data_IF_175505607701
#
_entry.id   IF_175505607701
#
_cell.length_a   1.000
_cell.length_b   1.000
_cell.length_c   1.000
_cell.angle_alpha   90.00
_cell.angle_beta   90.00
_cell.angle_gamma   90.00
#
_symmetry.space_group_name_H-M   'P 1'
#
loop_
_entity.id
_entity.type
_entity.pdbx_description
1 polymer ?
#
# COMPACT_ATOMS: atom_id res chain seq x y z
N UNK A 1 -25.85 9.94 1.44
CA UNK A 1 -24.10 9.78 1.58
C UNK A 1 -23.59 10.10 3.06
N UNK A 2 -23.93 8.68 3.81
CA UNK A 2 -23.62 8.81 5.16
C UNK A 2 -22.43 8.11 5.07
N UNK A 3 -21.49 8.06 4.20
CA UNK A 3 -20.13 7.73 4.37
C UNK A 3 -18.95 8.76 4.78
N UNK A 4 -19.56 9.69 3.76
CA UNK A 4 -18.66 11.13 4.37
C UNK A 4 -18.67 11.51 5.89
N UNK A 5 -20.18 11.47 6.27
CA UNK A 5 -20.16 11.78 7.72
C UNK A 5 -19.58 10.40 8.55
N UNK A 6 -19.35 9.38 8.43
CA UNK A 6 -19.21 8.38 9.11
C UNK A 6 -17.27 8.58 9.02
N UNK A 7 -16.94 8.80 7.94
CA UNK A 7 -15.43 9.10 8.40
C UNK A 7 -14.79 10.25 8.45
N UNK A 8 -15.72 11.09 8.86
CA UNK A 8 -15.44 12.41 9.75
C UNK A 8 -15.58 12.25 11.52
N UNK A 9 -16.38 10.80 11.63
CA UNK A 9 -17.03 10.51 12.84
C UNK A 9 -15.77 10.01 13.70
N UNK A 10 -15.77 9.09 12.36
CA UNK A 10 -14.33 8.23 12.88
C UNK A 10 -12.66 8.88 13.01
N UNK A 11 -12.86 10.00 12.80
CA UNK A 11 -11.35 11.35 12.56
C UNK A 11 -11.73 12.02 13.84
N UNK A 12 -13.17 12.28 14.44
CA UNK A 12 -13.31 13.15 15.34
C UNK A 12 -13.08 14.57 14.47
N UNK A 13 -13.44 14.75 13.22
CA UNK A 13 -13.63 15.49 11.87
C UNK A 13 -14.50 16.75 12.34
N UNK A 14 -14.45 17.66 12.17
CA UNK A 14 -15.85 18.97 12.33
C UNK A 14 -16.08 18.64 10.02
N UNK A 15 -17.12 19.66 10.19
CA UNK A 15 -17.02 20.26 8.64
C UNK A 15 -16.18 21.37 8.27
N UNK A 16 -16.04 21.73 8.84
CA UNK A 16 -15.18 23.17 8.56
C UNK A 16 -13.49 23.00 9.04
N UNK A 17 -12.79 21.93 9.78
CA UNK A 17 -12.21 21.00 9.53
C UNK A 17 -11.89 20.80 8.04
N UNK A 18 -12.99 19.67 7.34
CA UNK A 18 -12.63 19.47 6.74
C UNK A 18 -12.24 20.44 5.36
N UNK A 19 -13.51 21.01 5.39
CA UNK A 19 -13.42 22.70 4.16
C UNK A 19 -12.39 23.33 4.23
N UNK A 20 -11.52 23.24 4.94
CA UNK A 20 -10.32 23.91 5.44
C UNK A 20 -8.76 23.44 4.50
N UNK A 21 -9.09 21.65 4.63
CA UNK A 21 -8.16 20.73 3.97
C UNK A 21 -8.78 20.78 3.04
N UNK A 22 -9.91 20.22 2.44
CA UNK A 22 -9.96 19.79 1.12
C UNK A 22 -9.95 21.17 0.29
N UNK A 23 -9.76 22.57 0.87
CA UNK A 23 -10.52 24.27 -0.15
C UNK A 23 -12.08 24.31 -0.50
N UNK A 24 -12.86 22.58 -0.42
CA UNK A 24 -14.03 22.99 -0.59
C UNK A 24 -14.50 23.62 0.18
N UNK A 25 -15.65 24.83 -0.47
CA UNK A 25 -16.82 25.87 0.80
C UNK A 25 -17.60 25.25 1.77
N UNK A 26 -17.60 25.34 2.44
CA UNK A 26 -18.80 24.55 3.34
C UNK A 26 -20.10 24.34 3.07
N UNK A 27 -20.57 25.33 2.22
CA UNK A 27 -21.82 25.18 1.31
C UNK A 27 -21.90 24.17 0.64
N UNK A 28 -20.88 24.11 -0.75
CA UNK A 28 -20.86 22.54 -1.00
C UNK A 28 -20.59 21.23 -0.35
N UNK A 29 -20.01 21.55 0.30
CA UNK A 29 -19.87 20.15 1.78
C UNK A 29 -21.32 19.85 2.56
N UNK A 30 -22.13 20.82 2.84
CA UNK A 30 -23.10 20.77 3.32
C UNK A 30 -23.45 19.78 2.55
N UNK A 31 -23.83 20.53 1.43
CA UNK A 31 -24.73 19.94 0.16
C UNK A 31 -24.68 18.15 -0.20
N UNK A 32 -23.05 18.22 -0.10
CA UNK A 32 -22.82 16.69 0.08
C UNK A 32 -22.90 15.53 1.00
N UNK A 33 -22.72 15.85 2.27
CA UNK A 33 -23.16 15.29 3.48
C UNK A 33 -24.26 15.18 3.67
N UNK A 34 -25.69 16.20 3.32
CA UNK A 34 -27.10 15.70 3.13
C UNK A 34 -27.13 15.28 1.91
N UNK A 35 -26.52 14.62 1.34
CA UNK A 35 -27.37 13.86 0.26
C UNK A 35 -27.54 14.79 -1.01
N UNK A 36 -27.61 16.14 -1.10
CA UNK A 36 -28.21 17.02 -1.98
C UNK A 36 -27.71 16.90 -3.16
N UNK A 37 -26.48 16.72 -3.43
CA UNK A 37 -25.06 16.91 -4.53
C UNK A 37 -24.07 15.80 -4.17
N UNK A 38 -23.97 14.98 -5.59
CA UNK A 38 -22.68 14.30 -5.22
C UNK A 38 -21.73 14.99 -6.17
N UNK A 39 -20.67 14.52 -4.63
CA UNK A 39 -19.02 15.11 -5.38
C UNK A 39 -18.89 14.85 -6.91
N UNK A 40 -17.96 15.26 -7.58
CA UNK A 40 -17.25 14.99 -8.82
C UNK A 40 -16.24 14.28 -8.62
N UNK A 41 -15.36 13.41 -9.46
CA UNK A 41 -14.22 12.96 -9.17
C UNK A 41 -13.19 13.42 -8.33
N UNK A 42 -13.03 14.53 -9.21
CA UNK A 42 -11.93 15.50 -8.61
C UNK A 42 -12.18 16.32 -6.60
N UNK A 43 -13.53 16.04 -6.38
CA UNK A 43 -14.03 16.28 -5.16
C UNK A 43 -13.82 15.45 -4.31
N UNK A 44 -13.93 13.95 -4.86
CA UNK A 44 -13.89 12.90 -3.84
C UNK A 44 -12.42 12.53 -3.49
N UNK A 45 -11.66 12.17 -4.53
CA UNK A 45 -10.22 12.49 -4.73
C UNK A 45 -9.43 13.36 -3.33
N UNK A 46 -10.47 14.85 -3.37
CA UNK A 46 -9.83 15.65 -2.41
C UNK A 46 -10.39 15.04 -0.75
N UNK A 47 -11.61 14.89 -0.96
CA UNK A 47 -11.93 14.30 0.25
C UNK A 47 -11.74 13.06 0.69
N UNK A 48 -11.57 12.26 0.09
CA UNK A 48 -11.45 10.99 0.40
C UNK A 48 -9.62 11.17 0.85
N UNK A 49 -8.80 12.14 0.28
CA UNK A 49 -7.30 11.95 1.06
C UNK A 49 -7.53 12.69 2.32
N UNK A 50 -8.00 13.25 2.65
CA UNK A 50 -8.54 14.30 4.00
C UNK A 50 -8.67 13.58 5.13
N UNK A 51 -9.93 12.44 4.17
CA UNK A 51 -10.05 11.50 5.68
C UNK A 51 -9.31 10.30 5.26
N UNK A 52 -8.72 10.03 4.57
CA UNK A 52 -7.70 9.15 4.21
C UNK A 52 -8.42 7.77 4.25
N UNK A 53 -9.29 7.67 3.73
CA UNK A 53 -10.08 6.72 2.94
C UNK A 53 -10.09 6.27 1.81
N UNK A 54 -10.55 4.82 1.41
CA UNK A 54 -10.22 4.84 -0.12
C UNK A 54 -11.61 6.02 -0.79
N UNK A 55 -10.85 6.48 -2.10
CA UNK A 55 -12.32 7.12 -2.84
C UNK A 55 -13.41 6.63 -3.42
N UNK A 56 -13.20 4.89 -3.66
CA UNK A 56 -13.71 4.23 -4.17
C UNK A 56 -15.47 3.83 -3.09
N UNK A 57 -14.37 3.18 -1.19
CA UNK A 57 -15.46 3.40 -0.31
C UNK A 57 -16.81 4.84 0.23
N UNK A 58 -16.09 5.62 -0.54
CA UNK A 58 -17.03 6.88 -0.45
C UNK A 58 -18.05 6.95 -1.58
N UNK A 59 -18.14 6.23 -2.64
CA UNK A 59 -18.82 5.92 -4.03
C UNK A 59 -19.62 4.90 -3.64
N UNK A 60 -19.37 4.22 -2.42
CA UNK A 60 -20.45 2.89 -2.22
C UNK A 60 -20.06 1.26 -2.48
N UNK A 61 -18.37 1.24 -3.32
CA UNK A 61 -17.48 0.43 -3.33
C UNK A 61 -17.07 -0.48 -2.17
N UNK A 62 -17.96 -1.28 -1.51
CA UNK A 62 -17.38 -2.15 -1.08
C UNK A 62 -16.28 -3.15 -1.16
N UNK A 63 -15.35 -2.77 -0.80
CA UNK A 63 -13.70 -3.44 -1.51
C UNK A 63 -13.89 -4.62 -0.89
N UNK A 64 -14.54 -5.85 -1.74
CA UNK A 64 -13.93 -7.31 -1.90
C UNK A 64 -13.68 -7.71 -2.89
N UNK A 65 -13.10 -6.69 -4.36
CA UNK A 65 -12.50 -6.86 -5.76
C UNK A 65 -11.53 -5.24 -5.27
N UNK A 66 -10.44 -6.63 -4.69
CA UNK A 66 -8.81 -5.38 -5.33
C UNK A 66 -8.85 -5.18 -6.77
N UNK A 67 -8.64 -3.82 -6.73
CA UNK A 67 -7.76 -3.11 -8.14
C UNK A 67 -6.42 -3.09 -7.31
N UNK A 68 -5.35 -3.84 -7.36
CA UNK A 68 -3.90 -3.41 -6.77
C UNK A 68 -3.74 -1.89 -7.71
N UNK A 69 -3.62 -0.60 -7.44
CA UNK A 69 -3.10 0.31 -7.61
C UNK A 69 -3.25 1.82 -6.85
N UNK A 70 -2.20 1.98 -5.95
CA UNK A 70 -2.36 3.44 -5.59
C UNK A 70 -2.66 3.61 -3.84
N UNK A 71 -2.03 4.32 -3.40
CA UNK A 71 -2.11 5.22 -1.92
C UNK A 71 -1.87 4.06 -0.85
N UNK A 72 -0.44 4.07 -0.46
CA UNK A 72 -0.26 5.15 0.55
C UNK A 72 -1.32 4.88 1.88
N UNK A 73 -1.64 4.21 2.91
CA UNK A 73 -1.29 5.05 4.23
C UNK A 73 -1.25 3.61 5.17
N UNK A 74 0.25 4.37 5.92
CA UNK A 74 -0.06 4.00 7.57
C UNK A 74 -1.25 2.90 7.96
N UNK A 75 -1.19 2.04 8.46
CA UNK A 75 -1.53 1.17 10.29
C UNK A 75 -0.36 1.56 11.11
N UNK A 76 -0.42 2.10 12.21
CA UNK A 76 0.48 1.90 13.22
C UNK A 76 0.85 0.72 13.93
N UNK A 77 2.46 0.46 13.22
CA UNK A 77 2.94 -0.90 13.53
C UNK A 77 3.90 -0.54 14.54
N UNK A 78 4.04 -0.54 15.89
CA UNK A 78 5.16 -0.48 16.70
C UNK A 78 5.73 -2.14 16.70
N UNK A 79 6.28 -2.21 15.59
CA UNK A 79 7.43 -3.17 15.40
C UNK A 79 8.50 -2.58 14.60
N UNK A 80 9.40 -1.49 15.32
CA UNK A 80 10.65 -1.43 15.56
C UNK A 80 11.15 -2.16 14.10
N UNK A 81 11.59 -0.77 13.15
CA UNK A 81 12.83 -0.35 12.63
C UNK A 81 12.52 0.22 10.59
N UNK A 82 11.75 1.30 10.88
CA UNK A 82 11.87 2.15 10.07
C UNK A 82 13.43 2.63 9.09
N UNK A 83 14.37 1.27 8.44
CA UNK A 83 14.99 1.35 7.60
C UNK A 83 14.54 1.87 6.42
N UNK A 84 14.49 3.26 6.29
CA UNK A 84 14.24 3.54 5.07
C UNK A 84 15.30 3.40 3.83
N UNK A 85 14.62 2.42 3.53
CA UNK A 85 15.51 1.88 1.60
C UNK A 85 14.83 1.70 0.80
N UNK A 86 15.33 1.89 -0.65
CA UNK A 86 14.50 2.39 -1.88
C UNK A 86 13.38 1.13 -1.89
N UNK A 87 12.66 1.75 -3.61
CA UNK A 87 11.41 0.84 -4.06
C UNK A 87 11.93 0.01 -4.57
N UNK A 88 11.56 -1.53 -4.38
CA UNK A 88 11.92 -2.59 -5.36
C UNK A 88 11.04 -2.30 -6.07
N UNK A 89 11.10 -2.06 -7.52
CA UNK A 89 10.21 -1.61 -8.62
C UNK A 89 9.90 -3.30 -9.22
N UNK A 90 7.63 -3.63 -9.97
CA UNK A 90 7.28 -4.57 -9.64
C UNK A 90 7.97 -5.67 -10.45
N UNK A 91 9.10 -5.09 -11.34
CA UNK A 91 10.05 -5.92 -12.48
C UNK A 91 11.03 -6.62 -11.31
N UNK A 92 11.58 -6.15 -10.03
CA UNK A 92 12.85 -6.61 -9.32
C UNK A 92 11.64 -7.61 -8.49
N UNK A 93 10.58 -7.32 -8.38
CA UNK A 93 10.09 -8.14 -7.24
C UNK A 93 9.46 -9.84 -8.03
N UNK A 94 9.30 -9.86 -9.42
CA UNK A 94 9.09 -10.54 -10.10
C UNK A 94 10.17 -11.29 -10.04
N UNK A 95 11.47 -10.51 -10.49
CA UNK A 95 12.81 -11.26 -10.76
C UNK A 95 13.18 -11.98 -9.40
N UNK A 96 13.13 -11.50 -8.18
CA UNK A 96 12.97 -12.04 -6.83
C UNK A 96 12.29 -13.07 -6.90
N UNK A 97 10.88 -13.24 -6.69
CA UNK A 97 10.37 -14.57 -6.88
C UNK A 97 10.26 -15.72 -7.94
N UNK A 98 10.34 -15.28 -9.29
CA UNK A 98 11.37 -16.68 -10.47
C UNK A 98 12.73 -17.10 -10.00
N UNK A 99 13.67 -15.82 -9.30
CA UNK A 99 14.96 -16.92 -8.86
C UNK A 99 14.92 -17.53 -7.62
N UNK A 100 13.99 -17.04 -7.14
CA UNK A 100 13.30 -18.12 -5.79
C UNK A 100 12.80 -19.25 -5.81
N UNK A 101 12.02 -19.14 -6.84
CA UNK A 101 11.19 -20.22 -7.47
C UNK A 101 12.18 -20.97 -7.85
N UNK A 102 13.29 -20.86 -9.20
CA UNK A 102 13.87 -21.69 -9.57
C UNK A 102 15.11 -21.94 -8.42
N UNK A 103 15.54 -21.61 -7.65
CA UNK A 103 16.44 -22.12 -6.36
C UNK A 103 15.65 -22.81 -5.66
N UNK A 104 14.83 -23.00 -5.71
CA UNK A 104 14.12 -23.96 -4.61
C UNK A 104 13.70 -24.71 -5.29
N UNK A 105 13.22 -24.68 -6.45
CA UNK A 105 12.86 -25.72 -7.45
C UNK A 105 13.90 -27.24 -7.73
N UNK A 106 15.34 -26.33 -7.87
CA UNK A 106 16.93 -26.83 -7.88
C UNK A 106 17.31 -27.86 -6.48
N UNK A 107 17.09 -26.55 -5.44
CA UNK A 107 17.03 -27.26 -3.84
C UNK A 107 16.20 -28.46 -3.36
N UNK A 108 14.82 -28.27 -3.61
CA UNK A 108 13.76 -29.11 -3.61
C UNK A 108 14.33 -30.43 -4.40
N UNK A 109 14.55 -30.62 -5.69
CA UNK A 109 15.28 -31.83 -6.69
C UNK A 109 15.72 -32.08 -6.04
N UNK A 110 16.59 -31.39 -4.73
CA UNK A 110 17.90 -32.21 -4.70
C UNK A 110 17.71 -32.54 -3.15
N UNK A 111 16.68 -31.92 -2.15
CA UNK A 111 16.57 -32.48 -0.94
C UNK A 111 15.47 -33.41 -0.45
N UNK A 112 14.28 -33.99 -1.36
CA UNK A 112 13.24 -34.87 -0.96
C UNK A 112 13.49 -36.15 -1.21
N UNK A 113 13.76 -36.54 0.17
CA UNK A 113 13.64 -37.70 0.86
C UNK A 113 13.07 -37.05 1.98
N UNK A 114 11.47 -37.15 2.23
CA UNK A 114 10.80 -36.92 3.54
C UNK A 114 9.77 -35.83 3.57
N UNK A 115 8.59 -36.22 4.25
CA UNK A 115 7.28 -36.40 4.32
C UNK A 115 7.27 -35.01 5.28
N UNK A 116 7.92 -34.44 6.17
CA UNK A 116 7.70 -34.18 7.00
C UNK A 116 8.17 -32.55 7.69
N UNK A 117 7.92 -31.66 6.56
CA UNK A 117 9.05 -30.31 6.06
C UNK A 117 7.86 -28.80 5.86
N UNK A 118 6.95 -28.97 5.91
CA UNK A 118 5.73 -27.90 5.16
C UNK A 118 6.39 -26.83 6.06
N UNK A 119 6.18 -26.75 7.34
CA UNK A 119 6.52 -25.35 8.11
C UNK A 119 8.12 -24.65 7.92
N UNK A 120 8.73 -25.39 8.13
CA UNK A 120 10.24 -25.23 8.06
C UNK A 120 10.68 -24.76 7.00
N UNK A 121 10.04 -25.26 5.95
CA UNK A 121 9.84 -24.95 4.28
C UNK A 121 9.19 -23.40 3.81
N UNK A 122 8.58 -23.13 4.64
CA UNK A 122 7.60 -22.18 4.63
C UNK A 122 8.76 -20.82 5.28
N UNK A 123 8.93 -20.91 6.22
CA UNK A 123 10.52 -19.81 7.35
C UNK A 123 11.62 -19.86 6.39
N UNK A 124 11.63 -20.65 5.79
CA UNK A 124 13.11 -20.79 4.69
C UNK A 124 13.04 -20.39 4.13
N UNK A 125 11.98 -20.61 2.91
CA UNK A 125 11.44 -19.59 1.91
C UNK A 125 11.09 -18.05 2.12
N UNK A 126 10.85 -18.07 3.42
CA UNK A 126 10.48 -16.47 3.98
C UNK A 126 12.04 -15.86 4.15
N UNK A 127 13.09 -16.75 4.89
CA UNK A 127 14.41 -16.54 5.37
C UNK A 127 15.28 -16.14 3.97
N UNK A 128 14.87 -16.72 2.84
CA UNK A 128 15.51 -16.74 1.62
C UNK A 128 15.41 -15.43 0.73
N UNK A 129 14.09 -15.27 1.00
CA UNK A 129 13.50 -14.16 0.19
C UNK A 129 13.86 -13.10 0.54
N UNK A 130 13.78 -12.80 1.73
CA UNK A 130 14.65 -11.51 2.66
C UNK A 130 15.97 -11.02 2.23
N UNK A 131 16.62 -12.19 2.39
CA UNK A 131 18.09 -12.56 1.88
C UNK A 131 17.83 -11.36 0.39
N UNK A 132 17.45 -12.52 -0.72
CA UNK A 132 17.53 -11.76 -2.17
C UNK A 132 16.98 -10.33 -2.10
N UNK A 133 15.97 -9.59 -0.94
CA UNK A 133 15.54 -8.34 -1.27
C UNK A 133 16.83 -7.14 -0.55
N UNK A 134 17.21 -8.10 0.28
CA UNK A 134 18.67 -7.05 0.87
C UNK A 134 19.76 -6.80 -0.46
N UNK A 135 20.00 -8.35 -0.73
CA UNK A 135 21.13 -7.97 -1.81
C UNK A 135 20.52 -7.15 -2.73
N UNK A 136 19.36 -7.55 -3.82
CA UNK A 136 18.88 -6.57 -4.48
C UNK A 136 18.80 -4.75 -3.99
N UNK A 137 18.74 -4.75 -2.36
CA UNK A 137 19.04 -2.78 -2.07
C UNK A 137 20.21 -2.70 -2.04
N UNK A 138 20.91 -3.40 -2.25
CA UNK A 138 22.38 -3.02 -1.78
C UNK A 138 22.75 -2.92 -2.80
N UNK A 139 22.85 -3.97 -4.12
CA UNK A 139 23.33 -3.65 -5.28
C UNK A 139 22.80 -2.04 -6.16
N UNK A 140 21.42 -1.92 -5.65
CA UNK A 140 20.80 -0.83 -6.39
C UNK A 140 21.30 0.20 -5.85
N UNK A 141 21.61 0.68 -4.59
CA UNK A 141 22.00 1.21 -3.56
C UNK A 141 23.79 1.84 -4.10
N UNK A 142 24.57 0.64 -4.42
CA UNK A 142 26.09 0.68 -4.70
C UNK A 142 26.30 1.14 -6.48
N UNK A 143 25.48 0.41 -7.18
CA UNK A 143 25.60 0.50 -8.69
C UNK A 143 24.17 1.59 -9.58
N UNK A 144 23.74 1.64 -8.64
CA UNK A 144 22.49 3.03 -9.71
C UNK A 144 23.55 4.30 -9.65
N UNK A 145 23.35 5.14 -10.86
CA UNK A 145 24.05 6.01 -11.04
C UNK A 145 23.23 7.38 -10.77
N UNK A 146 23.74 8.36 -10.18
CA UNK A 146 22.88 9.19 -9.39
C UNK A 146 22.52 10.42 -10.10
N UNK A 147 22.37 10.14 -11.41
CA UNK A 147 21.74 10.85 -12.62
C UNK A 147 19.98 10.31 -12.73
N UNK A 148 20.14 8.66 -12.37
CA UNK A 148 18.50 7.96 -12.08
C UNK A 148 18.04 7.53 -10.40
N UNK A 149 18.53 8.11 -9.65
CA UNK A 149 18.25 8.08 -8.33
C UNK A 149 16.98 9.35 -8.51
N UNK A 150 15.92 9.20 -8.37
CA UNK A 150 14.59 9.83 -7.93
C UNK A 150 15.21 10.53 -6.43
N UNK A 151 15.91 11.22 -6.59
CA UNK A 151 15.95 12.69 -5.50
C UNK A 151 14.80 13.38 -5.57
N UNK A 152 13.81 13.10 -3.72
CA UNK A 152 12.93 14.33 -3.75
C UNK A 152 13.16 14.68 -2.25
#
# INVERSE_FOLDING_TARGET
>A
MDRIKKAMADREMSAAELSRLTGISPSSLSEYLNGRYEPKQDKVALISNALKVSPGWLLGFDANTSPTTSANNNAPNIQDAHVSLPDLTQKDEREIESDLEDMMNSISSAAYEGDDGIEDMEAFKATIKAAMIQAKRIAKKKYTPKKYRKDK
#
